data_IF_834178986933
#
_entry.id   IF_834178986933
#
_cell.length_a   1.000
_cell.length_b   1.000
_cell.length_c   1.000
_cell.angle_alpha   90.00
_cell.angle_beta   90.00
_cell.angle_gamma   90.00
#
_symmetry.space_group_name_H-M   'P 1'
#
loop_
_entity.id
_entity.type
_entity.pdbx_description
1 polymer ?
#
# COMPACT_ATOMS: atom_id res chain seq x y z
N UNK A 1 41.99 0.64 -13.42
CA UNK A 1 40.53 0.02 -12.69
C UNK A 1 39.42 0.03 -13.38
N UNK A 2 38.87 -1.03 -14.29
CA UNK A 2 37.35 -0.92 -14.60
C UNK A 2 36.89 -0.78 -13.72
N UNK A 3 36.21 0.27 -13.70
CA UNK A 3 34.54 0.52 -12.94
C UNK A 3 34.06 -0.41 -13.41
N UNK A 4 33.36 -1.95 -13.29
CA UNK A 4 32.30 -2.67 -13.49
C UNK A 4 31.44 -1.18 -13.02
N UNK A 5 30.80 -1.42 -13.79
CA UNK A 5 29.39 -0.36 -13.83
C UNK A 5 28.66 -1.73 -13.30
N UNK A 6 28.35 -1.94 -12.68
CA UNK A 6 27.05 -2.98 -11.90
C UNK A 6 25.67 -2.40 -12.27
N UNK A 7 25.16 -3.15 -13.52
CA UNK A 7 23.83 -2.94 -13.96
C UNK A 7 22.90 -2.82 -12.70
N UNK A 8 21.74 -1.38 -13.21
CA UNK A 8 21.12 -1.39 -11.74
C UNK A 8 20.06 -2.20 -11.97
N UNK A 9 19.07 -3.30 -11.16
CA UNK A 9 17.95 -4.55 -11.12
C UNK A 9 17.10 -3.13 -11.66
N UNK A 10 16.50 -4.07 -12.51
CA UNK A 10 15.40 -3.88 -13.65
C UNK A 10 14.12 -4.20 -12.74
N UNK A 11 12.79 -3.17 -13.36
CA UNK A 11 11.21 -3.71 -12.37
C UNK A 11 10.20 -2.89 -13.45
N UNK A 12 9.26 -4.43 -13.24
CA UNK A 12 7.95 -3.83 -13.87
C UNK A 12 6.79 -3.51 -12.80
N UNK A 13 6.54 -2.13 -12.60
CA UNK A 13 5.06 -2.21 -11.75
C UNK A 13 3.49 -1.93 -12.36
N UNK A 14 2.85 -3.08 -11.79
CA UNK A 14 1.48 -2.94 -12.02
C UNK A 14 0.71 -2.16 -11.37
N UNK A 15 -0.73 -1.77 -11.86
CA UNK A 15 -1.08 -1.01 -10.80
C UNK A 15 -0.39 0.25 -10.24
N UNK A 16 0.45 0.98 -11.38
CA UNK A 16 1.40 1.88 -10.45
C UNK A 16 0.49 2.96 -10.19
N UNK A 17 -0.53 3.56 -10.25
CA UNK A 17 -1.19 4.68 -9.91
C UNK A 17 -0.39 5.87 -10.13
N UNK A 18 -0.01 6.56 -9.12
CA UNK A 18 1.01 8.17 -9.45
C UNK A 18 2.75 7.44 -9.59
N UNK A 19 2.81 5.94 -9.15
CA UNK A 19 4.82 5.57 -9.50
C UNK A 19 5.10 5.40 -8.24
N UNK A 20 3.83 5.42 -7.04
CA UNK A 20 5.13 5.01 -5.53
C UNK A 20 5.90 3.99 -5.25
N UNK A 21 5.76 3.41 -5.98
CA UNK A 21 7.32 1.47 -6.06
C UNK A 21 7.70 2.56 -6.81
N UNK A 22 7.73 3.21 -7.51
CA UNK A 22 9.06 3.86 -8.54
C UNK A 22 9.72 4.91 -8.23
N UNK A 23 8.98 5.48 -6.87
CA UNK A 23 9.31 6.64 -5.94
C UNK A 23 9.85 6.15 -4.49
N UNK A 24 10.04 4.89 -4.37
CA UNK A 24 10.48 3.87 -3.19
C UNK A 24 11.77 3.63 -4.01
N UNK A 25 12.25 2.66 -5.52
CA UNK A 25 12.89 1.99 -5.76
C UNK A 25 14.09 3.01 -6.24
N UNK A 26 13.40 4.33 -6.33
CA UNK A 26 14.31 5.39 -6.81
C UNK A 26 15.38 5.10 -8.04
N UNK A 27 16.37 5.13 -7.61
CA UNK A 27 17.61 5.35 -8.72
C UNK A 27 18.40 4.28 -8.75
N UNK A 28 18.18 3.19 -7.59
CA UNK A 28 18.72 2.41 -7.28
C UNK A 28 18.10 1.16 -8.30
N UNK A 29 17.16 1.22 -9.12
CA UNK A 29 16.24 0.34 -9.36
C UNK A 29 16.34 0.95 -11.37
N UNK A 30 16.10 0.00 -11.98
CA UNK A 30 15.58 1.11 -14.04
C UNK A 30 14.10 0.50 -13.76
N UNK A 31 12.85 1.31 -14.17
CA UNK A 31 11.86 0.97 -14.47
C UNK A 31 11.55 0.57 -15.80
N UNK A 32 11.28 -0.38 -16.79
CA UNK A 32 11.14 -0.57 -17.44
C UNK A 32 9.81 -0.93 -18.04
N UNK A 33 8.50 -1.56 -17.03
CA UNK A 33 7.30 -1.38 -17.75
C UNK A 33 6.47 -0.65 -16.40
N UNK A 34 5.49 0.42 -16.31
CA UNK A 34 4.93 0.73 -15.34
C UNK A 34 3.27 0.59 -16.44
N UNK A 35 1.90 0.15 -16.05
CA UNK A 35 1.12 -0.20 -15.84
C UNK A 35 -0.19 0.11 -15.41
N UNK A 36 -1.13 0.75 -15.58
CA UNK A 36 -2.18 1.86 -15.29
C UNK A 36 -3.63 1.71 -16.19
N UNK A 37 -4.62 1.63 -15.60
CA UNK A 37 -6.23 1.89 -16.16
C UNK A 37 -6.77 3.29 -16.16
N UNK A 38 -6.16 3.93 -15.03
CA UNK A 38 -6.71 4.94 -14.77
C UNK A 38 -5.80 6.46 -15.47
N UNK A 39 -6.35 7.45 -17.14
CA UNK A 39 -5.67 8.38 -17.27
C UNK A 39 -5.06 9.58 -16.59
N UNK A 40 -6.24 9.49 -15.13
CA UNK A 40 -5.90 10.84 -14.10
C UNK A 40 -4.19 10.08 -13.46
N UNK A 41 -4.09 9.23 -13.05
CA UNK A 41 -3.07 8.67 -12.51
C UNK A 41 -2.12 8.23 -13.43
N UNK A 42 -2.48 8.00 -14.82
CA UNK A 42 -1.09 7.69 -16.03
C UNK A 42 -0.42 9.15 -16.56
N UNK A 43 -1.67 9.83 -16.29
CA UNK A 43 -1.00 11.87 -16.70
C UNK A 43 0.20 11.71 -15.14
N UNK A 44 -0.32 11.26 -13.82
CA UNK A 44 0.68 12.04 -12.49
C UNK A 44 1.42 11.40 -12.81
N UNK A 45 1.62 10.13 -13.34
CA UNK A 45 2.84 9.05 -13.54
C UNK A 45 3.59 9.41 -14.58
N UNK A 46 3.35 10.53 -15.30
CA UNK A 46 4.53 11.02 -16.69
C UNK A 46 4.43 12.27 -16.28
N UNK A 47 4.36 12.88 -15.53
CA UNK A 47 4.73 14.48 -15.27
C UNK A 47 5.80 14.43 -14.23
N UNK A 48 6.17 12.88 -13.16
CA UNK A 48 6.72 12.49 -12.18
C UNK A 48 8.37 11.82 -12.49
N UNK A 49 7.76 10.69 -13.95
CA UNK A 49 8.55 9.68 -14.41
C UNK A 49 8.82 9.44 -15.90
N UNK A 50 8.14 10.11 -16.72
CA UNK A 50 8.47 10.44 -18.08
C UNK A 50 7.40 8.81 -18.55
N UNK A 51 6.82 9.13 -20.00
CA UNK A 51 5.65 7.81 -20.29
C UNK A 51 6.50 6.56 -20.95
N UNK A 52 7.35 6.41 -21.55
CA UNK A 52 8.29 5.52 -22.41
C UNK A 52 8.41 4.51 -22.15
N UNK A 53 8.27 4.14 -20.21
CA UNK A 53 7.63 2.92 -19.95
C UNK A 53 6.29 2.67 -19.68
N UNK A 54 5.96 3.80 -19.68
CA UNK A 54 4.00 3.72 -19.08
C UNK A 54 2.62 2.98 -19.87
N UNK A 55 2.45 2.08 -19.92
CA UNK A 55 1.37 1.27 -20.69
C UNK A 55 0.09 1.59 -19.56
N UNK A 56 -0.70 2.67 -20.56
CA UNK A 56 -2.04 3.02 -19.99
C UNK A 56 -3.19 2.25 -20.93
N UNK A 57 -3.47 1.73 -19.51
CA UNK A 57 -5.11 0.50 -20.58
C UNK A 57 -4.89 -0.43 -19.17
N UNK A 58 -6.21 -1.26 -19.90
CA UNK A 58 -6.41 -2.74 -18.62
C UNK A 58 -5.39 -3.43 -18.77
N UNK A 59 -4.75 -4.18 -17.76
CA UNK A 59 -4.08 -5.40 -17.69
C UNK A 59 -4.74 -6.44 -18.07
N UNK A 60 -6.15 -6.57 -18.30
CA UNK A 60 -6.62 -7.53 -18.98
C UNK A 60 -6.35 -7.69 -20.78
N UNK A 61 -6.08 -5.93 -21.06
CA UNK A 61 -6.27 -5.82 -22.83
C UNK A 61 -4.55 -6.05 -22.93
N UNK A 62 -3.64 -5.94 -22.14
CA UNK A 62 -2.45 -5.77 -22.37
C UNK A 62 -1.92 -7.33 -23.45
N UNK A 63 -0.76 -7.00 -24.67
CA UNK A 63 -0.90 -7.93 -25.60
C UNK A 63 0.23 -9.22 -25.22
N UNK A 64 -0.23 -10.19 -25.30
CA UNK A 64 0.52 -11.57 -25.10
C UNK A 64 2.23 -10.73 -25.63
N UNK A 65 3.72 -10.81 -24.68
CA UNK A 65 4.61 -10.70 -24.96
C UNK A 65 4.98 -8.58 -24.62
N UNK A 66 3.81 -8.68 -23.40
CA UNK A 66 4.43 -7.26 -22.61
C UNK A 66 5.38 -7.65 -21.91
N UNK A 67 5.59 -8.86 -21.11
CA UNK A 67 6.65 -8.64 -20.39
C UNK A 67 7.51 -9.58 -21.42
N UNK A 68 8.79 -8.92 -22.38
CA UNK A 68 9.49 -9.28 -23.50
C UNK A 68 11.01 -9.29 -22.96
N UNK A 69 11.44 -9.02 -21.28
CA UNK A 69 12.40 -8.85 -21.39
C UNK A 69 12.94 -9.23 -19.63
N UNK A 70 14.22 -9.76 -19.85
CA UNK A 70 14.60 -9.89 -18.17
C UNK A 70 14.48 -8.83 -17.13
N UNK A 71 13.59 -9.27 -16.20
CA UNK A 71 13.24 -8.46 -15.19
C UNK A 71 13.55 -8.93 -13.38
N UNK A 72 14.27 -8.10 -12.70
CA UNK A 72 14.42 -8.56 -11.47
C UNK A 72 13.31 -8.64 -10.18
N UNK A 73 12.88 -7.68 -10.70
CA UNK A 73 11.02 -7.50 -9.78
C UNK A 73 10.03 -7.21 -10.67
N UNK A 74 8.83 -8.11 -10.20
CA UNK A 74 7.85 -7.46 -10.69
C UNK A 74 6.89 -7.04 -9.54
N UNK A 75 6.32 -6.26 -9.39
CA UNK A 75 5.69 -5.12 -8.26
C UNK A 75 3.90 -5.34 -9.24
N UNK A 76 3.09 -5.75 -8.15
CA UNK A 76 1.54 -5.50 -8.56
C UNK A 76 0.87 -4.96 -7.26
N UNK A 77 0.29 -3.60 -7.16
CA UNK A 77 -0.56 -3.50 -6.32
C UNK A 77 -2.01 -2.79 -6.55
N UNK A 78 -2.69 -4.19 -6.64
CA UNK A 78 -3.80 -5.28 -7.35
C UNK A 78 -5.24 -4.16 -6.12
N UNK A 79 -5.64 -3.61 -7.36
CA UNK A 79 -7.61 -3.16 -6.51
C UNK A 79 -7.41 -4.14 -5.63
N UNK A 80 -8.35 -3.86 -4.49
CA UNK A 80 -8.69 -5.19 -3.64
C UNK A 80 -9.88 -5.53 -4.23
N UNK A 81 -11.21 -4.55 -4.98
CA UNK A 81 -12.53 -5.08 -5.19
C UNK A 81 -12.94 -5.95 -6.47
N UNK A 82 -11.48 -6.72 -7.05
CA UNK A 82 -11.81 -7.28 -7.95
C UNK A 82 -11.89 -8.53 -7.95
N UNK A 83 -11.35 -9.62 -6.63
CA UNK A 83 -10.72 -10.91 -6.71
C UNK A 83 -12.48 -11.47 -6.88
N UNK A 84 -13.15 -11.62 -8.11
CA UNK A 84 -14.32 -12.45 -8.16
C UNK A 84 -14.07 -13.75 -7.90
N UNK A 85 -14.09 -14.76 -7.18
CA UNK A 85 -14.62 -16.48 -7.19
C UNK A 85 -15.84 -16.09 -7.62
N UNK A 86 -15.86 -16.44 -9.21
CA UNK A 86 -17.56 -16.76 -9.44
C UNK A 86 -17.94 -17.66 -9.42
N UNK A 87 -18.71 -17.93 -8.44
CA UNK A 87 -20.22 -18.71 -8.08
C UNK A 87 -19.71 -20.10 -7.50
N UNK A 88 -20.47 -20.89 -6.62
CA UNK A 88 -21.00 -22.14 -5.83
C UNK A 88 -21.40 -22.54 -6.52
N UNK A 89 -20.86 -23.12 -7.68
CA UNK A 89 -21.07 -24.18 -8.72
C UNK A 89 -21.79 -23.98 -10.13
N UNK A 90 -20.49 -23.57 -10.72
CA UNK A 90 -20.02 -23.33 -11.98
C UNK A 90 -18.76 -23.11 -12.46
N UNK A 91 -18.28 -24.52 -12.80
CA UNK A 91 -17.17 -24.76 -12.86
C UNK A 91 -16.07 -23.77 -14.25
N UNK A 92 -14.57 -24.53 -14.40
CA UNK A 92 -13.59 -23.71 -14.69
C UNK A 92 -13.55 -22.09 -15.36
N UNK A 93 -14.28 -21.72 -15.92
CA UNK A 93 -14.90 -20.61 -16.76
C UNK A 93 -15.23 -19.52 -15.92
N UNK A 94 -15.66 -19.63 -14.45
CA UNK A 94 -15.80 -18.86 -13.37
C UNK A 94 -14.36 -18.20 -12.56
N UNK A 95 -13.51 -19.09 -12.95
CA UNK A 95 -12.49 -18.72 -12.28
C UNK A 95 -11.22 -17.49 -13.24
N UNK A 96 -11.97 -16.65 -13.85
CA UNK A 96 -11.22 -16.13 -15.37
C UNK A 96 -11.87 -14.65 -15.33
N UNK A 97 -12.15 -13.85 -14.22
CA UNK A 97 -12.76 -13.01 -14.12
C UNK A 97 -12.55 -11.68 -13.46
N UNK A 98 -11.41 -11.53 -12.50
CA UNK A 98 -10.68 -10.79 -11.86
C UNK A 98 -9.32 -9.98 -12.62
N UNK A 99 -9.25 -8.93 -11.91
CA UNK A 99 -8.13 -8.62 -12.35
C UNK A 99 -6.63 -9.33 -11.91
N UNK A 100 -6.75 -9.75 -10.99
CA UNK A 100 -5.65 -10.94 -10.52
C UNK A 100 -5.24 -11.67 -11.51
N UNK A 101 -6.36 -12.49 -12.39
CA UNK A 101 -6.36 -13.32 -13.15
C UNK A 101 -5.71 -13.10 -14.03
N UNK A 102 -5.93 -11.83 -14.68
CA UNK A 102 -5.34 -10.94 -16.42
C UNK A 102 -4.12 -10.57 -15.91
N UNK A 103 -3.47 -10.58 -14.51
CA UNK A 103 -2.24 -10.25 -14.45
C UNK A 103 -1.39 -11.44 -14.35
N UNK A 104 -1.89 -12.77 -13.90
CA UNK A 104 -1.30 -13.41 -13.68
C UNK A 104 -0.75 -14.28 -15.11
N UNK A 105 -2.03 -14.34 -15.96
CA UNK A 105 -1.84 -14.54 -16.78
C UNK A 105 -0.97 -13.75 -17.89
N UNK A 106 -0.38 -12.41 -17.92
CA UNK A 106 0.77 -12.00 -18.22
C UNK A 106 2.03 -12.24 -17.76
N UNK A 107 1.93 -12.94 -16.38
CA UNK A 107 3.00 -13.17 -15.39
C UNK A 107 3.30 -14.24 -16.10
N UNK A 108 2.41 -15.45 -15.98
CA UNK A 108 2.73 -16.43 -16.52
C UNK A 108 3.10 -16.88 -18.08
N UNK A 109 2.48 -16.01 -18.93
CA UNK A 109 3.13 -15.90 -20.42
C UNK A 109 4.53 -15.41 -19.99
N UNK A 110 5.01 -14.29 -19.15
CA UNK A 110 6.43 -14.30 -19.34
C UNK A 110 7.12 -15.35 -19.21
N UNK A 111 7.23 -15.56 -17.89
CA UNK A 111 7.74 -16.98 -17.47
C UNK A 111 7.88 -18.00 -18.31
N UNK A 112 6.78 -18.11 -19.39
CA UNK A 112 6.75 -19.36 -20.14
C UNK A 112 7.60 -18.67 -20.95
N UNK A 113 8.26 -17.11 -21.69
CA UNK A 113 8.57 -16.84 -22.62
C UNK A 113 9.94 -17.15 -22.09
N UNK A 114 10.57 -17.38 -20.83
CA UNK A 114 11.90 -16.86 -20.42
C UNK A 114 12.36 -15.81 -19.69
N UNK A 115 11.67 -14.92 -19.66
CA UNK A 115 11.54 -13.88 -18.57
C UNK A 115 10.94 -13.76 -17.18
N UNK A 116 11.71 -14.80 -16.31
CA UNK A 116 11.10 -15.31 -15.49
C UNK A 116 11.84 -14.27 -14.24
N UNK A 117 11.17 -13.80 -13.35
CA UNK A 117 11.88 -12.82 -12.36
C UNK A 117 12.61 -13.26 -11.36
N UNK A 118 13.12 -12.83 -10.78
CA UNK A 118 13.88 -13.11 -9.73
C UNK A 118 12.72 -12.90 -8.46
N UNK A 119 11.94 -11.83 -8.37
CA UNK A 119 11.32 -11.62 -7.31
C UNK A 119 10.13 -10.88 -7.64
N UNK A 120 8.83 -11.57 -7.07
CA UNK A 120 7.71 -10.97 -7.39
C UNK A 120 7.02 -10.30 -5.92
N UNK A 121 6.26 -9.42 -5.86
CA UNK A 121 6.17 -8.74 -5.08
C UNK A 121 4.34 -8.26 -4.81
N UNK A 122 3.34 -8.71 -4.43
CA UNK A 122 2.78 -7.89 -4.42
C UNK A 122 1.33 -7.68 -3.33
N UNK A 123 1.09 -6.37 -3.59
CA UNK A 123 0.53 -5.35 -2.29
C UNK A 123 -1.23 -5.46 -2.30
N UNK A 124 -1.78 -5.40 -1.02
CA UNK A 124 -3.13 -5.44 -1.06
C UNK A 124 -4.01 -4.94 0.42
N UNK A 125 -4.85 -4.46 0.40
CA UNK A 125 -5.24 -4.60 1.90
C UNK A 125 -5.48 -5.61 2.69
N UNK A 126 -5.11 -6.08 4.32
CA UNK A 126 -5.06 -6.97 5.08
C UNK A 126 -6.61 -7.47 4.86
N UNK A 127 -7.62 -6.86 4.29
CA UNK A 127 -8.98 -7.58 4.04
C UNK A 127 -8.82 -9.13 3.29
N UNK A 128 -7.54 -9.37 2.56
CA UNK A 128 -7.73 -9.80 1.42
C UNK A 128 -7.45 -11.37 2.23
N UNK A 129 -6.68 -11.50 3.54
CA UNK A 129 -6.40 -12.53 4.56
C UNK A 129 -7.38 -13.09 4.95
N UNK A 130 -8.72 -12.52 5.16
CA UNK A 130 -10.49 -13.08 5.77
C UNK A 130 -11.40 -12.87 4.63
N UNK A 131 -11.28 -12.23 3.53
CA UNK A 131 -12.28 -12.26 2.50
C UNK A 131 -12.53 -14.03 1.69
N UNK A 132 -13.76 -14.15 2.01
CA UNK A 132 -14.24 -15.60 1.18
C UNK A 132 -13.66 -16.60 1.85
N UNK A 133 -13.53 -16.03 3.49
CA UNK A 133 -13.01 -17.34 4.38
C UNK A 133 -11.27 -17.62 4.26
N UNK A 134 -10.81 -16.74 3.58
CA UNK A 134 -9.50 -16.53 3.58
C UNK A 134 -8.94 -17.53 2.36
N UNK A 135 -10.04 -17.81 1.05
CA UNK A 135 -9.54 -18.38 -0.19
C UNK A 135 -8.99 -17.63 -1.51
N UNK A 136 -9.59 -16.04 -1.14
CA UNK A 136 -8.46 -14.99 -1.97
C UNK A 136 -6.67 -15.27 -2.05
N UNK A 137 -6.86 -14.90 -0.18
CA UNK A 137 -5.36 -15.26 0.14
C UNK A 137 -4.56 -16.71 -0.51
N UNK A 138 -5.41 -17.34 -0.26
CA UNK A 138 -4.62 -18.75 -0.39
C UNK A 138 -4.34 -18.93 -2.03
N UNK A 139 -5.78 -18.36 -2.75
CA UNK A 139 -5.33 -18.58 -4.26
C UNK A 139 -4.10 -17.35 -4.69
N UNK A 140 -4.13 -16.33 -4.28
CA UNK A 140 -2.68 -15.82 -4.57
C UNK A 140 -1.56 -15.85 -4.46
N UNK A 141 -1.40 -16.74 -2.92
CA UNK A 141 -0.17 -17.71 -2.87
C UNK A 141 0.45 -18.77 -3.44
N UNK A 142 -0.99 -19.84 -3.46
CA UNK A 142 -0.48 -20.94 -4.44
C UNK A 142 -0.71 -20.63 -6.02
N UNK A 143 -0.89 -19.61 -6.34
CA UNK A 143 -0.67 -18.78 -8.07
C UNK A 143 0.90 -18.75 -8.06
N UNK A 144 1.38 -18.01 -6.97
CA UNK A 144 3.14 -17.74 -7.38
C UNK A 144 3.63 -19.31 -7.26
N UNK A 145 2.95 -19.72 -5.77
CA UNK A 145 4.20 -20.93 -5.73
C UNK A 145 4.14 -21.45 -7.13
N UNK A 146 2.59 -22.01 -7.47
CA UNK A 146 2.68 -22.87 -8.85
C UNK A 146 3.25 -22.12 -9.92
N UNK A 147 4.03 -21.02 -10.05
CA UNK A 147 5.07 -20.23 -11.05
C UNK A 147 6.10 -20.47 -10.55
N UNK A 148 6.62 -21.62 -9.88
CA UNK A 148 7.85 -21.92 -9.29
C UNK A 148 8.32 -21.04 -8.20
N UNK A 149 7.95 -20.65 -7.43
CA UNK A 149 8.49 -19.51 -5.83
C UNK A 149 8.01 -19.89 -4.83
N UNK A 150 8.64 -19.36 -3.54
CA UNK A 150 8.87 -19.67 -3.02
C UNK A 150 7.96 -18.41 -2.50
N UNK A 151 6.93 -18.48 -1.75
CA UNK A 151 6.04 -17.04 -1.37
C UNK A 151 6.40 -16.96 0.40
N UNK A 152 6.17 -15.66 0.38
CA UNK A 152 5.90 -15.35 2.25
C UNK A 152 4.91 -14.34 2.20
N UNK A 153 4.23 -13.53 3.30
CA UNK A 153 3.88 -12.50 3.17
C UNK A 153 4.22 -11.77 4.95
N UNK A 154 4.44 -10.80 4.30
CA UNK A 154 4.22 -9.20 5.79
C UNK A 154 3.18 -8.53 5.56
N UNK A 155 2.28 -8.29 7.29
CA UNK A 155 1.58 -7.49 7.31
C UNK A 155 1.99 -6.54 8.27
N UNK A 156 2.19 -4.84 7.34
CA UNK A 156 2.95 -3.56 7.65
C UNK A 156 1.86 -2.68 7.98
N UNK A 157 1.98 -1.88 8.80
CA UNK A 157 1.28 -0.75 9.29
C UNK A 157 1.97 0.43 9.19
N UNK A 158 2.08 1.33 8.13
CA UNK A 158 2.91 2.55 7.71
C UNK A 158 2.94 3.90 9.06
N UNK A 159 2.45 3.35 10.10
CA UNK A 159 2.46 4.29 11.30
C UNK A 159 4.13 3.54 11.68
N UNK A 160 4.59 2.92 11.38
CA UNK A 160 6.45 2.69 11.71
C UNK A 160 7.15 3.53 11.06
N UNK A 161 6.56 3.80 9.91
CA UNK A 161 7.46 5.01 9.10
C UNK A 161 6.97 6.49 8.91
N UNK A 162 5.71 6.63 9.01
CA UNK A 162 4.96 7.80 8.48
C UNK A 162 3.73 7.77 10.01
N UNK A 163 3.34 9.22 10.30
CA UNK A 163 2.10 9.65 11.10
C UNK A 163 1.10 9.42 10.28
N UNK A 164 0.52 7.86 9.43
CA UNK A 164 -0.50 7.32 9.13
C UNK A 164 -0.71 5.73 9.93
N UNK A 165 -1.60 5.20 9.99
CA UNK A 165 -1.99 4.09 10.31
C UNK A 165 -2.60 3.70 9.05
N UNK A 166 -2.02 2.60 8.19
CA UNK A 166 -2.62 2.46 7.10
C UNK A 166 -1.87 1.10 6.55
N UNK A 167 -2.39 -0.13 7.88
CA UNK A 167 -2.32 -1.53 7.52
C UNK A 167 -2.12 -2.36 6.17
N UNK A 168 -1.03 -2.77 5.56
CA UNK A 168 -1.01 -3.59 3.61
C UNK A 168 -0.79 -4.69 4.39
N UNK A 169 -1.18 -5.76 3.56
CA UNK A 169 -0.48 -6.73 3.37
C UNK A 169 0.44 -6.94 1.97
N UNK A 170 1.71 -7.51 2.56
CA UNK A 170 2.60 -7.63 1.62
C UNK A 170 3.48 -8.62 1.10
N UNK A 171 2.79 -9.46 -0.35
CA UNK A 171 3.19 -10.90 -0.67
C UNK A 171 4.51 -10.47 -1.33
N UNK A 172 5.89 -11.37 -0.84
CA UNK A 172 6.66 -11.86 -1.28
C UNK A 172 7.29 -12.82 -1.79
N UNK A 173 7.52 -13.41 -3.05
CA UNK A 173 7.55 -14.27 -4.15
C UNK A 173 9.22 -14.10 -4.28
N UNK A 174 10.08 -15.20 -3.89
CA UNK A 174 11.36 -15.81 -4.75
C UNK A 174 11.33 -16.47 -5.24
N UNK A 175 12.18 -16.69 -6.42
CA UNK A 175 11.92 -17.85 -7.27
C UNK A 175 12.87 -19.12 -6.68
N UNK A 176 12.29 -20.24 -6.71
CA UNK A 176 12.80 -21.44 -5.98
C UNK A 176 14.41 -21.70 -6.44
N UNK A 177 14.52 -21.36 -7.16
CA UNK A 177 16.44 -22.04 -8.22
C UNK A 177 17.40 -21.33 -7.01
N UNK A 178 16.74 -19.47 -6.62
CA UNK A 178 17.58 -18.80 -6.17
C UNK A 178 18.81 -19.05 -4.71
N UNK A 179 18.35 -20.12 -4.07
CA UNK A 179 18.61 -20.39 -2.67
C UNK A 179 18.41 -19.21 -1.76
N UNK A 180 18.26 -19.02 -0.62
CA UNK A 180 17.48 -18.46 0.62
C UNK A 180 18.03 -18.69 1.88
N UNK A 181 18.63 -19.97 2.30
CA UNK A 181 18.17 -20.50 3.71
C UNK A 181 18.81 -19.08 4.71
N UNK A 182 19.46 -18.16 4.29
CA UNK A 182 19.70 -17.34 5.16
C UNK A 182 18.80 -15.96 4.92
N UNK A 183 17.83 -16.42 4.35
CA UNK A 183 16.56 -15.00 3.74
C UNK A 183 15.66 -15.67 4.99
N UNK A 184 15.54 -16.71 5.15
CA UNK A 184 14.26 -17.61 6.17
C UNK A 184 14.39 -17.66 7.28
N UNK A 185 13.41 -17.35 8.05
CA UNK A 185 13.06 -17.86 9.59
C UNK A 185 12.50 -19.47 9.83
N UNK A 186 12.76 -20.31 10.55
CA UNK A 186 12.54 -21.48 11.16
C UNK A 186 10.88 -20.78 11.63
N UNK A 187 10.70 -19.94 12.13
CA UNK A 187 9.74 -19.55 12.55
C UNK A 187 9.30 -18.15 12.54
N UNK A 188 7.89 -17.48 12.49
CA UNK A 188 7.43 -16.31 12.63
C UNK A 188 7.96 -15.63 13.52
N UNK A 189 8.94 -14.21 13.77
CA UNK A 189 9.42 -13.64 14.28
C UNK A 189 8.81 -12.27 13.80
N UNK A 190 8.95 -11.42 14.84
CA UNK A 190 9.17 -9.91 14.21
C UNK A 190 8.05 -9.01 14.20
N UNK A 191 7.76 -7.75 14.05
CA UNK A 191 6.78 -7.22 14.25
C UNK A 191 5.87 -7.64 12.79
N UNK A 192 6.02 -7.81 11.54
CA UNK A 192 5.03 -7.65 10.69
C UNK A 192 5.24 -9.55 10.28
N UNK A 193 5.20 -10.18 11.24
CA UNK A 193 4.74 -11.58 11.45
C UNK A 193 3.41 -11.59 12.42
N UNK A 194 2.08 -10.55 11.86
CA UNK A 194 1.11 -10.36 12.72
C UNK A 194 0.21 -11.74 13.31
N UNK A 195 -0.40 -11.59 14.76
CA UNK A 195 -1.21 -13.12 15.09
C UNK A 195 -2.09 -13.75 14.08
N UNK A 196 -2.45 -12.60 13.25
CA UNK A 196 -3.90 -12.55 11.99
C UNK A 196 -3.34 -13.48 11.06
N UNK A 197 -1.77 -13.29 10.31
CA UNK A 197 -0.73 -13.83 10.03
C UNK A 197 -0.39 -15.19 10.30
N UNK A 198 0.17 -15.57 11.20
CA UNK A 198 0.55 -16.37 12.51
C UNK A 198 -0.77 -17.69 12.16
N UNK A 199 -1.71 -16.99 12.43
CA UNK A 199 -2.68 -17.86 12.76
C UNK A 199 -3.41 -18.49 11.48
N UNK A 200 -3.39 -17.37 10.47
CA UNK A 200 -3.91 -18.06 9.15
C UNK A 200 -2.98 -18.99 8.68
N UNK A 201 -1.58 -18.90 8.58
CA UNK A 201 -0.67 -19.55 8.19
C UNK A 201 -0.66 -21.13 8.86
N UNK A 202 -0.79 -21.45 10.04
CA UNK A 202 -1.27 -22.56 11.17
C UNK A 202 -2.19 -23.09 10.39
N UNK A 203 -3.60 -23.13 10.14
CA UNK A 203 -4.55 -23.40 9.76
C UNK A 203 -4.85 -23.69 8.24
N UNK A 204 -3.82 -23.31 7.27
CA UNK A 204 -3.72 -23.71 6.07
C UNK A 204 -3.10 -24.87 5.97
N UNK A 205 -3.57 -25.59 4.45
CA UNK A 205 -3.21 -26.99 4.34
C UNK A 205 -1.56 -27.04 3.84
N UNK A 206 -1.47 -28.57 4.44
CA UNK A 206 -0.38 -28.64 4.25
C UNK A 206 0.58 -28.46 2.76
N UNK A 207 0.38 -28.48 1.66
CA UNK A 207 0.66 -27.48 0.29
C UNK A 207 1.44 -26.26 0.19
N UNK A 208 0.20 -25.65 1.07
CA UNK A 208 0.27 -24.12 1.43
C UNK A 208 1.56 -23.84 2.10
N UNK A 209 1.85 -24.71 3.15
CA UNK A 209 2.83 -24.88 4.54
C UNK A 209 3.94 -24.87 3.89
N UNK A 210 4.39 -25.57 2.95
CA UNK A 210 5.42 -26.48 1.76
C UNK A 210 6.19 -25.12 1.46
N UNK A 211 5.25 -24.67 0.80
CA UNK A 211 5.53 -23.53 0.03
C UNK A 211 5.98 -22.35 0.19
N UNK A 212 5.41 -22.05 1.81
CA UNK A 212 5.13 -20.93 2.47
C UNK A 212 6.62 -20.96 3.19
N UNK A 213 6.93 -18.81 2.94
CA UNK A 213 8.29 -18.77 3.86
C UNK A 213 7.97 -17.78 4.73
N UNK A 214 8.27 -17.78 5.85
CA UNK A 214 8.70 -16.85 7.03
C UNK A 214 10.39 -16.34 6.41
N UNK A 215 10.00 -14.60 5.93
CA UNK A 215 10.58 -13.98 5.54
C UNK A 215 11.83 -12.98 6.33
N UNK A 216 13.13 -13.49 6.83
CA UNK A 216 14.04 -12.91 7.58
C UNK A 216 13.99 -11.58 7.11
N UNK A 217 13.59 -10.39 8.58
CA UNK A 217 13.46 -8.97 8.32
C UNK A 217 13.99 -8.44 9.90
N UNK A 218 14.39 -7.38 9.90
CA UNK A 218 14.75 -6.55 11.27
C UNK A 218 13.36 -5.18 11.32
N UNK A 219 13.14 -5.35 12.27
CA UNK A 219 12.16 -4.15 12.57
C UNK A 219 12.78 -2.95 12.32
N UNK A 220 11.81 -1.92 11.63
CA UNK A 220 12.21 -1.01 10.90
C UNK A 220 12.91 0.10 12.01
N UNK A 221 13.11 1.23 11.78
CA UNK A 221 13.74 2.16 13.03
C UNK A 221 12.37 2.99 12.89
N UNK A 222 11.65 3.02 14.23
CA UNK A 222 10.06 3.56 14.59
C UNK A 222 10.70 5.04 14.43
N UNK A 223 9.45 5.32 13.37
CA UNK A 223 9.56 6.98 13.14
C UNK A 223 8.76 7.31 14.35
N UNK A 224 9.49 8.36 14.64
CA UNK A 224 9.19 9.62 15.66
C UNK A 224 8.25 10.96 15.52
N UNK A 225 8.04 11.08 14.15
CA UNK A 225 7.51 12.09 13.06
C UNK A 225 5.65 11.53 13.61
N UNK A 226 5.28 12.97 13.73
CA UNK A 226 3.33 13.37 13.84
C UNK A 226 3.16 14.14 13.03
N UNK A 227 1.41 14.30 13.04
CA UNK A 227 1.08 14.55 11.88
C UNK A 227 1.30 16.28 12.20
N UNK A 228 1.89 17.14 13.56
CA UNK A 228 2.24 18.59 13.68
C UNK A 228 3.46 18.46 12.75
N UNK A 229 4.11 17.25 12.01
CA UNK A 229 5.64 17.78 11.58
C UNK A 229 4.98 17.72 10.01
N UNK A 230 3.94 17.03 9.62
CA UNK A 230 3.52 17.28 8.03
C UNK A 230 2.59 18.07 7.85
N UNK A 231 2.50 18.80 8.93
CA UNK A 231 1.24 20.17 8.50
C UNK A 231 1.40 21.08 7.58
N UNK A 232 0.93 21.42 6.43
CA UNK A 232 1.11 22.68 5.47
C UNK A 232 0.39 23.94 6.02
N UNK A 233 1.78 24.92 5.99
CA UNK A 233 1.88 26.11 6.55
C UNK A 233 0.78 27.00 5.08
N UNK A 234 0.73 26.55 4.01
CA UNK A 234 0.12 27.12 2.62
C UNK A 234 -1.14 25.75 2.58
N UNK A 235 -1.77 25.20 3.29
CA UNK A 235 -2.58 24.69 2.60
C UNK A 235 -3.36 24.44 1.65
N UNK A 236 -3.72 23.77 0.57
CA UNK A 236 -4.98 23.75 -0.64
C UNK A 236 -6.34 23.60 -0.22
N UNK A 237 -6.25 23.70 1.09
CA UNK A 237 -7.57 23.29 1.11
C UNK A 237 -8.30 24.77 2.66
N UNK A 238 -9.54 25.17 2.43
CA UNK A 238 -10.19 26.17 3.09
C UNK A 238 -10.29 26.11 4.41
N UNK A 239 -10.02 26.93 5.60
CA UNK A 239 -10.93 26.61 7.08
C UNK A 239 -12.36 26.46 6.79
N UNK A 240 -12.74 25.59 7.77
CA UNK A 240 -14.10 25.35 7.82
C UNK A 240 -14.32 26.86 8.87
N UNK A 241 -15.81 27.69 8.40
CA UNK A 241 -16.52 28.18 9.38
C UNK A 241 -17.00 27.89 10.79
N UNK A 242 -17.02 28.66 11.33
CA UNK A 242 -17.31 28.23 12.92
C UNK A 242 -18.56 27.93 13.30
N UNK A 243 -19.35 27.79 12.35
CA UNK A 243 -21.21 26.96 12.37
C UNK A 243 -20.63 25.42 11.98
N UNK A 244 -19.89 25.19 10.89
CA UNK A 244 -19.56 24.17 10.34
C UNK A 244 -18.57 22.89 11.75
N UNK A 245 -17.22 24.09 12.23
CA UNK A 245 -17.08 23.23 13.21
C UNK A 245 -17.59 23.05 14.43
N UNK A 246 -18.59 23.80 14.73
CA UNK A 246 -19.68 23.61 15.70
C UNK A 246 -20.13 22.06 15.39
N UNK A 247 -20.87 22.09 14.38
CA UNK A 247 -21.33 20.75 14.09
C UNK A 247 -20.68 19.91 14.15
N UNK A 248 -19.46 19.82 14.02
CA UNK A 248 -18.32 18.92 13.72
C UNK A 248 -18.75 18.04 15.06
N UNK A 249 -17.92 19.40 16.74
CA UNK A 249 -17.73 19.01 17.55
C UNK A 249 -19.38 18.69 18.75
N UNK A 250 -20.47 18.83 17.91
CA UNK A 250 -21.82 18.47 18.43
C UNK A 250 -21.96 16.95 17.90
N UNK A 251 -21.69 16.32 17.17
CA UNK A 251 -21.51 15.40 16.58
C UNK A 251 -20.76 14.68 17.00
N UNK A 252 -19.79 14.85 18.16
CA UNK A 252 -18.64 13.90 18.57
C UNK A 252 -19.46 13.09 19.58
N UNK A 253 -18.98 11.95 19.63
CA UNK A 253 -19.06 10.60 21.08
C UNK A 253 -18.58 11.24 22.40
N UNK A 254 -19.45 11.06 23.75
CA UNK A 254 -18.68 11.52 25.04
C UNK A 254 -16.83 11.33 25.13
N UNK A 255 -16.16 10.09 24.49
CA UNK A 255 -15.27 10.09 24.45
C UNK A 255 -14.13 11.15 23.70
N UNK A 256 -14.48 11.75 22.44
CA UNK A 256 -14.28 12.65 21.95
C UNK A 256 -14.17 13.56 21.92
N UNK A 257 -15.45 14.06 22.57
CA UNK A 257 -15.84 15.26 23.38
C UNK A 257 -14.95 15.45 24.64
N UNK A 258 -15.13 14.55 25.38
CA UNK A 258 -13.56 14.26 26.10
C UNK A 258 -11.88 14.69 26.04
N UNK A 259 -11.81 14.32 24.56
CA UNK A 259 -10.18 14.66 24.29
C UNK A 259 -10.12 16.44 24.20
N UNK A 260 -11.08 16.46 23.45
CA UNK A 260 -11.22 17.79 23.06
C UNK A 260 -11.27 19.01 24.61
N UNK A 261 -11.90 18.04 25.23
CA UNK A 261 -11.83 19.08 26.59
C UNK A 261 -10.46 19.36 27.19
N UNK A 262 -9.31 17.73 27.03
CA UNK A 262 -8.80 17.84 27.32
C UNK A 262 -7.53 18.49 26.50
N UNK A 263 -7.78 18.73 25.58
CA UNK A 263 -6.87 19.71 24.48
C UNK A 263 -7.50 21.25 24.75
N UNK A 264 -8.43 21.43 25.10
CA UNK A 264 -8.69 22.74 25.59
C UNK A 264 -7.63 23.44 26.79
N UNK A 265 -7.66 22.67 27.80
CA UNK A 265 -7.36 22.91 29.02
C UNK A 265 -5.44 23.07 29.14
N UNK A 266 -5.12 21.84 28.09
CA UNK A 266 -3.48 22.10 28.40
C UNK A 266 -2.99 23.81 27.73
N UNK A 267 -4.02 24.07 26.85
CA UNK A 267 -3.69 25.85 26.43
C UNK A 267 -2.37 26.17 25.86
N UNK A 268 -2.07 25.05 25.43
CA UNK A 268 -0.91 24.63 23.93
C UNK A 268 -1.49 24.65 22.84
N UNK A 269 -1.44 24.73 21.49
CA UNK A 269 -1.56 24.27 20.22
C UNK A 269 -1.25 22.75 20.01
N UNK A 270 -2.63 22.00 20.24
CA UNK A 270 -2.98 20.63 19.72
C UNK A 270 -3.60 20.30 18.43
N UNK A 271 -2.86 19.34 17.88
CA UNK A 271 -3.61 18.84 16.48
C UNK A 271 -4.15 17.29 16.57
N UNK A 272 -5.35 17.95 16.13
CA UNK A 272 -6.55 16.40 16.19
C UNK A 272 -6.77 15.96 14.94
N UNK A 273 -6.65 15.09 14.72
CA UNK A 273 -7.45 14.41 13.59
C UNK A 273 -9.08 13.74 13.60
N UNK A 274 -9.80 14.45 12.97
CA UNK A 274 -10.97 13.90 12.95
C UNK A 274 -11.41 12.95 11.75
N UNK A 275 -12.29 11.96 11.78
CA UNK A 275 -12.99 10.94 10.75
C UNK A 275 -14.30 10.97 11.11
N UNK A 276 -15.22 10.72 10.33
CA UNK A 276 -16.44 10.71 10.27
C UNK A 276 -17.10 8.79 10.29
N UNK A 277 -17.72 8.41 11.11
CA UNK A 277 -18.25 7.05 11.19
C UNK A 277 -19.97 7.06 11.41
N UNK A 278 -20.37 5.79 10.56
CA UNK A 278 -21.71 5.63 11.02
C UNK A 278 -21.79 4.92 12.10
N UNK A 279 -22.67 4.89 13.51
CA UNK A 279 -22.72 4.43 14.66
C UNK A 279 -24.56 4.16 14.28
N UNK A 280 -24.62 3.11 14.74
CA UNK A 280 -26.12 2.72 15.23
C UNK A 280 -26.48 3.66 16.21
N UNK A 281 -27.24 4.16 16.09
CA UNK A 281 -28.62 4.90 17.72
C UNK A 281 -29.51 3.86 17.88
N UNK A 282 -29.64 4.60 19.33
CA UNK A 282 -30.56 3.19 20.15
C UNK A 282 -32.08 2.39 19.54
N UNK A 283 -31.73 3.06 18.62
CA UNK A 283 -33.40 2.89 17.43
C UNK A 283 -32.55 1.82 16.80
N UNK A 284 -31.28 1.58 16.43
CA UNK A 284 -30.24 0.84 15.60
C UNK A 284 -30.57 1.20 14.39
N UNK A 285 -30.82 2.72 13.84
CA UNK A 285 -30.29 3.21 12.56
C UNK A 285 -29.41 4.20 12.75
N UNK A 286 -28.41 3.97 11.62
CA UNK A 286 -26.95 4.37 11.30
C UNK A 286 -27.15 6.14 11.73
N UNK A 287 -26.51 6.94 12.34
CA UNK A 287 -26.10 8.26 12.57
C UNK A 287 -24.75 8.86 12.50
N UNK A 288 -24.64 9.65 12.02
CA UNK A 288 -22.76 9.82 11.44
C UNK A 288 -22.80 10.59 12.78
N UNK A 289 -21.25 10.30 13.42
CA UNK A 289 -20.64 10.55 14.73
C UNK A 289 -19.05 11.16 13.80
N UNK A 290 -19.01 12.57 14.61
CA UNK A 290 -17.36 12.55 14.57
C UNK A 290 -16.53 12.31 15.60
N UNK A 291 -15.43 11.05 14.93
CA UNK A 291 -14.44 11.03 16.27
C UNK A 291 -13.19 11.58 15.79
N UNK A 292 -12.29 12.19 17.32
CA UNK A 292 -10.90 12.68 17.06
C UNK A 292 -9.97 11.99 17.90
N UNK A 293 -8.61 11.94 17.63
CA UNK A 293 -7.41 12.10 17.73
C UNK A 293 -6.62 12.84 18.05
N UNK A 294 -5.87 12.59 19.19
CA UNK A 294 -4.34 13.39 19.20
C UNK A 294 -3.13 12.81 19.67
N UNK A 295 -3.08 11.30 19.35
CA UNK A 295 -1.80 10.75 19.17
C UNK A 295 -0.98 10.61 18.15
N UNK A 296 -1.55 12.16 17.66
CA UNK A 296 -0.24 12.41 16.22
C UNK A 296 0.09 11.49 14.88
N UNK A 297 -1.20 10.74 14.84
CA UNK A 297 -1.46 9.39 13.80
C UNK A 297 -2.13 9.69 12.71
N UNK A 298 -2.20 9.81 11.84
CA UNK A 298 -3.94 9.81 11.06
C UNK A 298 -4.26 8.70 10.30
N UNK A 299 -5.83 8.91 10.14
CA UNK A 299 -6.41 7.80 9.52
C UNK A 299 -5.83 6.56 8.41
N UNK A 300 -6.40 5.95 7.60
CA UNK A 300 -5.75 5.66 6.43
C UNK A 300 -6.39 6.25 5.41
N UNK A 301 -5.57 7.24 4.12
CA UNK A 301 -6.27 7.88 3.40
C UNK A 301 -6.74 7.20 2.46
N UNK A 302 -8.04 7.42 1.64
CA UNK A 302 -9.06 6.48 0.97
C UNK A 302 -9.33 7.35 -0.58
N UNK A 303 -9.36 7.06 -1.17
CA UNK A 303 -10.11 7.85 -2.43
C UNK A 303 -11.66 8.14 -1.97
N UNK A 304 -11.83 9.88 -2.73
CA UNK A 304 -12.93 10.32 -2.29
C UNK A 304 -14.54 9.98 -3.00
N UNK A 305 -14.68 9.01 -2.55
CA UNK A 305 -16.23 8.29 -2.44
C UNK A 305 -17.58 8.56 -1.59
N UNK A 306 -16.57 9.65 -0.58
CA UNK A 306 -18.01 10.55 0.31
C UNK A 306 -17.47 11.38 1.77
N UNK A 307 -18.25 11.49 2.52
CA UNK A 307 -17.64 12.37 3.68
C UNK A 307 -17.29 11.77 4.63
N UNK A 308 -16.78 10.48 4.79
CA UNK A 308 -16.38 9.80 5.79
C UNK A 308 -14.52 9.47 5.21
N UNK A 309 -14.34 9.46 3.70
CA UNK A 309 -13.03 8.99 3.07
C UNK A 309 -12.27 10.63 3.00
N UNK A 310 -12.52 11.55 3.39
CA UNK A 310 -11.95 12.79 3.89
C UNK A 310 -11.36 12.86 5.25
N UNK A 311 -10.19 13.60 5.77
CA UNK A 311 -9.80 13.33 6.76
C UNK A 311 -9.83 14.95 7.45
N UNK A 312 -10.22 15.37 8.25
CA UNK A 312 -10.48 16.73 8.74
C UNK A 312 -9.37 16.81 9.72
N UNK A 313 -8.66 17.71 9.88
CA UNK A 313 -7.29 18.63 10.64
C UNK A 313 -7.97 19.30 11.46
N UNK A 314 -7.60 19.41 13.04
CA UNK A 314 -8.42 20.25 13.90
C UNK A 314 -6.93 20.95 14.77
N UNK A 315 -7.11 22.20 15.02
CA UNK A 315 -6.43 23.14 15.83
C UNK A 315 -7.24 23.74 17.03
N UNK A 316 -6.82 23.08 18.39
CA UNK A 316 -7.10 23.55 19.59
C UNK A 316 -6.44 24.30 19.94
N UNK A 317 -7.07 25.20 20.50
CA UNK A 317 -5.81 26.02 21.29
C UNK A 317 -7.00 26.93 22.40
N UNK A 318 -6.99 26.65 23.95
CA UNK A 318 -7.91 27.15 24.67
C UNK A 318 -9.24 26.75 23.89
N UNK A 319 -10.00 28.06 24.34
CA UNK A 319 -11.60 27.84 23.50
C UNK A 319 -11.58 27.79 22.39
N UNK A 320 -10.35 28.18 21.33
CA UNK A 320 -10.61 28.39 19.83
C UNK A 320 -10.15 26.55 19.29
N UNK A 321 -11.33 26.72 18.70
CA UNK A 321 -11.07 25.54 17.94
C UNK A 321 -11.28 25.46 16.11
N UNK A 322 -10.23 25.54 15.14
CA UNK A 322 -10.24 25.32 13.88
C UNK A 322 -10.41 24.47 13.14
N UNK A 323 -11.07 23.88 12.01
CA UNK A 323 -10.79 22.89 11.26
C UNK A 323 -10.73 23.00 10.05
N UNK A 324 -9.93 22.05 9.02
CA UNK A 324 -9.72 22.07 7.34
C UNK A 324 -9.93 21.13 7.11
N UNK A 325 -10.07 20.72 5.99
CA UNK A 325 -9.70 19.47 5.36
C UNK A 325 -8.12 18.80 5.03
N UNK A 326 -7.73 17.97 5.57
CA UNK A 326 -6.39 17.50 5.21
C UNK A 326 -5.76 18.14 3.58
N UNK A 327 -4.78 18.65 3.59
CA UNK A 327 -4.34 19.49 2.01
C UNK A 327 -3.73 18.28 1.08
N UNK A 328 -3.49 18.33 -0.17
CA UNK A 328 -2.99 17.56 -0.90
C UNK A 328 -1.94 17.25 -0.55
N UNK A 329 -0.82 18.53 -0.16
CA UNK A 329 0.29 18.14 0.12
C UNK A 329 0.50 17.33 1.92
N UNK A 330 -0.03 18.10 2.63
CA UNK A 330 -0.53 16.82 3.99
C UNK A 330 -0.52 15.47 3.20
N UNK A 331 -1.31 14.91 2.20
CA UNK A 331 -1.99 13.83 1.91
C UNK A 331 -0.19 12.86 1.62
N UNK A 332 0.46 13.59 0.23
CA UNK A 332 1.71 13.14 -0.08
C UNK A 332 2.76 13.25 0.65
N UNK A 333 2.84 14.09 1.63
CA UNK A 333 3.72 13.64 2.88
C UNK A 333 3.61 12.37 3.71
N UNK A 334 2.06 12.46 3.70
CA UNK A 334 1.92 11.00 4.70
C UNK A 334 1.79 9.88 3.96
N UNK A 335 1.97 9.75 2.38
CA UNK A 335 2.60 8.59 1.80
C UNK A 335 3.75 8.21 1.82
N UNK A 336 4.39 9.21 2.51
CA UNK A 336 6.28 9.12 2.08
C UNK A 336 6.63 9.74 0.58
N UNK A 337 6.40 10.76 0.03
CA UNK A 337 6.34 11.43 -0.99
C UNK A 337 7.53 12.22 -1.18
N UNK A 338 8.68 12.00 -1.51
CA UNK A 338 9.47 13.17 -1.48
C UNK A 338 9.06 14.72 -1.92
N UNK A 339 9.71 16.20 -1.27
CA UNK A 339 8.57 17.38 -1.65
C UNK A 339 8.56 17.61 -3.25
N UNK A 340 9.96 17.41 -3.81
CA UNK A 340 9.70 17.36 -5.41
C UNK A 340 8.63 16.73 -6.43
N UNK A 341 7.81 15.91 -5.66
CA UNK A 341 6.84 14.68 -5.99
C UNK A 341 5.36 16.16 -6.36
N UNK A 342 5.22 15.58 -7.86
CA UNK A 342 3.94 16.46 -8.45
C UNK A 342 2.88 15.40 -8.40
N UNK A 343 2.15 15.99 -6.89
CA UNK A 343 0.70 15.96 -7.12
C UNK A 343 -0.39 16.43 -8.12
N UNK A 344 -1.45 15.82 -8.32
CA UNK A 344 -2.38 16.39 -8.86
C UNK A 344 -2.66 17.69 -8.08
N UNK A 345 -3.11 19.18 -9.31
CA UNK A 345 -3.28 20.25 -8.63
C UNK A 345 -5.15 20.44 -8.04
N UNK A 346 -5.71 19.50 -9.15
CA UNK A 346 -7.32 19.47 -8.24
C UNK A 346 -7.23 18.14 -7.11
N UNK A 347 -7.67 19.03 -5.73
CA UNK A 347 -7.58 18.13 -4.57
C UNK A 347 -8.69 16.39 -4.61
N UNK A 348 -9.77 15.89 -5.05
CA UNK A 348 -9.99 14.79 -5.26
C UNK A 348 -9.15 14.13 -5.71
N UNK A 349 -8.46 14.80 -6.91
CA UNK A 349 -7.53 13.90 -7.85
C UNK A 349 -6.39 13.29 -7.08
N UNK A 350 -5.83 14.77 -6.23
CA UNK A 350 -4.63 14.52 -5.88
C UNK A 350 -5.10 13.11 -4.03
N UNK A 351 -5.76 13.24 -3.61
CA UNK A 351 -6.62 11.81 -2.89
C UNK A 351 -7.20 10.77 -3.35
N UNK A 352 -7.26 10.88 -4.73
CA UNK A 352 -7.46 9.62 -5.32
C UNK A 352 -5.80 8.81 -5.66
N UNK A 353 -5.05 9.73 -6.20
CA UNK A 353 -3.68 8.97 -6.22
C UNK A 353 -2.99 8.44 -4.77
N UNK A 354 -3.01 9.46 -3.35
CA UNK A 354 -2.58 9.19 -2.17
C UNK A 354 -3.35 8.05 -1.64
N UNK A 355 -4.63 7.78 -2.02
CA UNK A 355 -5.92 7.20 -1.51
C UNK A 355 -5.84 5.39 -2.10
N UNK A 356 -5.39 5.59 -3.33
CA UNK A 356 -4.90 4.06 -3.73
C UNK A 356 -2.95 3.95 -3.81
N UNK A 357 -2.64 4.67 -3.24
CA UNK A 357 -1.18 4.33 -3.20
C UNK A 357 -0.57 3.72 -2.41
N UNK A 358 0.68 2.87 -2.57
CA UNK A 358 1.54 2.58 -1.44
C UNK A 358 2.24 3.16 -0.98
N UNK A 359 2.69 3.06 0.32
CA UNK A 359 3.31 4.24 1.16
C UNK A 359 5.06 3.97 0.66
N UNK A 360 5.73 5.17 0.65
CA UNK A 360 6.73 4.75 -0.09
C UNK A 360 7.92 4.25 1.10
N UNK A 361 7.94 4.84 2.10
CA UNK A 361 8.96 4.38 3.35
C UNK A 361 9.27 2.71 3.03
N UNK A 362 7.34 2.46 3.55
CA UNK A 362 7.08 0.74 3.79
C UNK A 362 8.15 -0.63 2.00
N UNK A 363 7.78 0.68 0.75
CA UNK A 363 8.49 -0.13 -0.25
C UNK A 363 10.05 0.07 -0.21
N UNK A 364 10.34 1.42 -0.07
CA UNK A 364 12.05 1.54 0.45
C UNK A 364 12.61 0.14 1.35
N UNK A 365 11.56 0.30 2.43
CA UNK A 365 12.06 -1.12 3.69
C UNK A 365 11.99 -2.03 2.91
N UNK A 366 11.24 -2.77 2.11
CA UNK A 366 11.39 -4.02 1.33
C UNK A 366 12.26 -4.32 0.51
N UNK A 367 12.85 -3.32 -0.19
CA UNK A 367 13.93 -3.00 -1.23
C UNK A 367 15.05 -3.66 -0.32
N UNK A 368 15.47 -3.09 1.04
CA UNK A 368 16.85 -2.95 1.71
C UNK A 368 16.64 -3.93 2.31
N UNK A 369 15.03 -4.27 3.16
CA UNK A 369 15.91 -5.92 4.11
C UNK A 369 15.45 -6.54 3.47
N UNK A 370 14.35 -7.73 1.87
CA UNK A 370 14.23 -8.15 0.99
C UNK A 370 14.90 -8.51 -0.26
N UNK A 371 14.70 -7.12 -1.15
CA UNK A 371 14.57 -7.58 -2.47
C UNK A 371 16.16 -7.61 -2.63
N UNK A 372 17.06 -6.45 -2.02
CA UNK A 372 18.60 -6.37 -2.45
C UNK A 372 19.12 -7.68 -2.04
N UNK A 373 19.22 -7.73 -1.17
CA UNK A 373 19.58 -9.53 -0.20
C UNK A 373 19.28 -10.52 -1.36
N UNK A 374 17.93 -10.42 -1.64
CA UNK A 374 17.69 -11.78 -2.43
C UNK A 374 18.27 -11.98 -4.34
N UNK A 375 18.44 -10.24 -4.53
CA UNK A 375 19.00 -10.18 -6.15
C UNK A 375 20.60 -10.22 -5.80
N UNK A 376 21.59 -10.09 -4.46
CA UNK A 376 22.74 -10.58 -4.64
C UNK A 376 22.53 -12.17 -4.42
N UNK A 377 21.65 -12.67 -3.88
CA UNK A 377 21.75 -13.67 -4.26
C UNK A 377 21.34 -14.86 -5.54
N UNK A 378 20.89 -13.91 -6.24
CA UNK A 378 20.31 -14.05 -7.50
C UNK A 378 21.48 -14.21 -8.62
N UNK A 379 21.97 -13.09 -8.28
CA UNK A 379 23.33 -13.05 -9.27
C UNK A 379 24.59 -13.78 -9.11
N UNK A 380 25.02 -13.59 -7.48
CA UNK A 380 25.68 -15.11 -7.18
C UNK A 380 25.90 -16.21 -8.09
N UNK A 381 24.34 -16.53 -8.82
CA UNK A 381 24.18 -17.73 -9.05
C UNK A 381 24.57 -18.08 -10.70
N UNK A 382 24.85 -16.58 -11.62
CA UNK A 382 25.19 -16.41 -12.90
C UNK A 382 26.42 -16.59 -13.01
N UNK A 383 27.27 -17.29 -13.46
CA UNK A 383 28.79 -17.01 -13.70
C UNK A 383 28.79 -16.07 -14.82
N UNK A 384 30.38 -15.34 -14.58
CA UNK A 384 30.64 -14.37 -14.89
C UNK A 384 30.70 -14.27 -16.59
#
# INVERSE_FOLDING_TARGET
MVQTTVSKPKFAEFFSGGGMVHAALGAQWDCVLANDIDPMKCETYRQNWGGAHLLEGDVAELPEGTLHQPLDLIWASSPCQDFSLAGKGRGLKGLRSGVFYHWMRLLSQGVKAGFVPSIIAFENVTGLMSRAGGQDFTHVLNSLAALGYRVGALEIDARHFVPQSRPRLFVIALRKDIAGEDLMLAAPTGLFHTDKLRRYVNAANADLKTDFTWWAHQPPTLSTTSIADVVDRKPDTSWQSEAKVDVLLDMMSEPSAARIAHARRTGKREIGLLYKRGRPDENGKIRQRAEVRFDGIAGCLRTPAGGSSRQTILFVKGNSVKARLLSSKEASRLMGLPESYRMPTHYNSAYKVAGDGVVVPIVSYLDEMLFQPMLRKARAKVPA
#
